data_IF_908149720746
#
_entry.id   IF_908149720746
#
_cell.length_a   1.000
_cell.length_b   1.000
_cell.length_c   1.000
_cell.angle_alpha   90.00
_cell.angle_beta   90.00
_cell.angle_gamma   90.00
#
_symmetry.space_group_name_H-M   'P 1'
#
loop_
_entity.id
_entity.type
_entity.pdbx_description
1 polymer ?
#
# COMPACT_ATOMS: atom_id res chain seq x y z
N UNK A 1 -4.57 -20.24 -2.01
CA UNK A 1 -5.82 -19.73 -2.78
C UNK A 1 -6.48 -18.75 -1.48
N UNK A 2 -6.06 -17.86 -2.40
CA UNK A 2 -6.95 -15.98 -1.66
C UNK A 2 -8.23 -16.11 -2.26
N UNK A 3 -9.16 -15.74 -1.92
CA UNK A 3 -10.34 -15.74 -1.69
C UNK A 3 -10.64 -14.16 -2.19
N UNK A 4 -11.63 -14.20 -3.72
CA UNK A 4 -11.78 -13.14 -4.39
C UNK A 4 -12.18 -12.07 -3.72
N UNK A 5 -13.16 -12.10 -2.58
CA UNK A 5 -13.83 -11.44 -1.48
C UNK A 5 -13.66 -12.03 -0.47
N UNK A 6 -13.26 -11.08 0.53
CA UNK A 6 -12.89 -10.80 1.98
C UNK A 6 -14.14 -9.58 2.66
N UNK A 7 -15.02 -10.75 3.54
CA UNK A 7 -15.66 -9.60 4.64
C UNK A 7 -15.28 -8.47 5.65
N UNK A 8 -15.52 -7.42 5.37
CA UNK A 8 -14.48 -6.34 6.68
C UNK A 8 -14.73 -7.37 7.84
N UNK A 9 -15.74 -7.66 8.69
CA UNK A 9 -15.50 -8.92 9.41
C UNK A 9 -14.14 -9.84 9.47
N UNK A 10 -13.78 -10.28 8.48
CA UNK A 10 -12.69 -11.64 8.58
C UNK A 10 -11.55 -10.84 8.29
N UNK A 11 -11.20 -9.34 7.87
CA UNK A 11 -10.27 -8.83 7.33
C UNK A 11 -8.97 -9.19 7.88
N UNK A 12 -9.39 -8.75 9.11
CA UNK A 12 -8.50 -8.79 10.70
C UNK A 12 -7.63 -10.12 10.84
N UNK A 13 -8.29 -11.32 10.59
CA UNK A 13 -8.15 -12.43 10.96
C UNK A 13 -7.15 -13.33 9.22
N UNK A 14 -7.69 -12.37 8.17
CA UNK A 14 -7.32 -12.78 6.83
C UNK A 14 -5.71 -12.06 6.87
N UNK A 15 -5.85 -10.59 7.26
CA UNK A 15 -4.47 -9.77 7.21
C UNK A 15 -3.37 -10.33 8.42
N UNK A 16 -3.66 -10.81 9.33
CA UNK A 16 -3.25 -11.52 10.45
C UNK A 16 -2.34 -12.91 10.05
N UNK A 17 -3.34 -13.51 9.25
CA UNK A 17 -2.51 -15.21 9.41
C UNK A 17 -1.46 -15.41 8.45
N UNK A 18 -0.47 -16.28 8.97
CA UNK A 18 0.69 -16.45 8.72
C UNK A 18 1.07 -17.03 7.30
N UNK A 19 0.47 -17.70 7.26
CA UNK A 19 0.05 -18.98 6.07
C UNK A 19 -0.17 -17.50 4.82
N UNK A 20 -1.46 -16.44 4.94
CA UNK A 20 -1.71 -15.15 4.20
C UNK A 20 -0.27 -14.21 3.61
N UNK A 21 -0.31 -13.77 4.85
CA UNK A 21 1.04 -13.00 4.62
C UNK A 21 2.47 -13.96 4.06
N UNK A 22 2.80 -14.84 4.46
CA UNK A 22 3.53 -15.57 3.57
C UNK A 22 3.42 -15.66 2.06
N UNK A 23 2.34 -16.11 2.07
CA UNK A 23 2.23 -16.07 0.24
C UNK A 23 2.43 -14.97 -0.52
N UNK A 24 1.76 -13.83 0.34
CA UNK A 24 1.69 -12.20 -0.62
C UNK A 24 3.07 -12.34 -0.69
N UNK A 25 4.06 -12.04 0.71
CA UNK A 25 5.54 -12.10 0.39
C UNK A 25 6.78 -13.48 -0.77
N UNK A 26 5.79 -14.49 -1.03
CA UNK A 26 6.69 -15.19 -1.81
C UNK A 26 5.89 -15.37 -3.50
N UNK A 27 4.68 -14.80 -3.35
CA UNK A 27 3.94 -14.39 -4.85
C UNK A 27 4.64 -12.56 -5.05
N UNK A 28 4.58 -11.98 -4.19
CA UNK A 28 5.87 -10.59 -4.60
C UNK A 28 7.56 -10.63 -4.98
N UNK A 29 8.09 -11.29 -4.40
CA UNK A 29 9.30 -12.20 -4.62
C UNK A 29 9.50 -13.03 -5.47
N UNK A 30 8.54 -13.54 -6.11
CA UNK A 30 8.38 -14.45 -7.06
C UNK A 30 7.91 -13.53 -8.49
N UNK A 31 6.71 -12.56 -8.59
CA UNK A 31 6.07 -12.41 -9.72
C UNK A 31 6.75 -10.56 -9.66
N UNK A 32 6.87 -9.93 -9.15
CA UNK A 32 7.39 -8.54 -9.05
C UNK A 32 8.29 -8.01 -9.97
N UNK A 33 8.35 -6.63 -10.34
CA UNK A 33 9.31 -6.67 -11.26
C UNK A 33 10.78 -6.72 -10.64
N UNK A 34 11.89 -7.03 -11.10
CA UNK A 34 13.34 -7.15 -10.69
C UNK A 34 13.99 -6.22 -11.17
N UNK A 35 14.88 -5.83 -10.49
CA UNK A 35 16.00 -4.85 -11.39
C UNK A 35 17.60 -5.14 -11.42
N UNK A 36 18.52 -4.75 -11.82
CA UNK A 36 19.30 -5.17 -12.04
C UNK A 36 19.70 -6.72 -12.96
N UNK A 37 19.38 -7.15 -14.06
CA UNK A 37 19.24 -8.13 -14.54
C UNK A 37 18.49 -9.17 -14.19
N UNK A 38 17.66 -8.77 -12.97
CA UNK A 38 16.65 -10.20 -12.28
C UNK A 38 16.90 -10.22 -10.95
N UNK A 39 18.26 -9.92 -10.77
CA UNK A 39 18.97 -10.18 -9.29
C UNK A 39 17.91 -10.12 -8.02
N UNK A 40 17.72 -8.77 -8.24
CA UNK A 40 16.92 -8.03 -6.98
C UNK A 40 15.82 -8.14 -7.75
N UNK A 41 14.31 -7.80 -6.30
CA UNK A 41 13.26 -7.18 -6.66
C UNK A 41 13.61 -5.81 -6.78
N UNK A 42 12.59 -5.27 -7.31
CA UNK A 42 12.23 -3.85 -7.34
C UNK A 42 11.70 -3.08 -6.33
N UNK A 43 12.13 -1.44 -5.98
CA UNK A 43 11.89 -0.65 -4.86
C UNK A 43 9.88 -1.26 -4.73
N UNK A 44 9.77 -1.43 -3.79
CA UNK A 44 8.17 -1.69 -3.47
C UNK A 44 7.81 -1.43 -2.09
N UNK A 45 6.45 -0.36 -2.33
CA UNK A 45 5.53 -0.13 -1.12
C UNK A 45 4.33 -1.24 -0.71
N UNK A 46 4.68 -1.92 0.13
CA UNK A 46 3.67 -2.70 0.70
C UNK A 46 2.77 -1.56 1.53
N UNK A 47 1.22 -1.57 1.69
CA UNK A 47 0.37 -0.41 2.22
C UNK A 47 -0.32 -1.61 3.15
N UNK A 48 0.14 -1.15 4.70
CA UNK A 48 -0.43 -2.05 5.55
C UNK A 48 -1.51 -1.13 6.64
N UNK A 49 -2.73 -2.00 7.02
CA UNK A 49 -3.81 -1.88 7.32
C UNK A 49 -3.60 -1.11 9.03
N UNK A 50 -2.44 -1.35 9.73
CA UNK A 50 -1.97 -0.65 10.85
C UNK A 50 -0.71 -0.90 10.84
N UNK A 51 -0.25 -0.18 12.21
CA UNK A 51 1.66 -0.25 12.60
C UNK A 51 1.71 -1.85 13.32
N UNK A 52 1.28 -2.64 13.98
CA UNK A 52 0.54 -4.20 13.94
C UNK A 52 0.66 -4.90 13.07
N UNK A 53 0.23 -4.80 11.41
CA UNK A 53 -0.25 -5.27 10.70
C UNK A 53 1.33 -5.03 9.93
N UNK A 54 1.94 -3.85 10.07
CA UNK A 54 3.21 -3.28 9.16
C UNK A 54 4.34 -4.34 9.90
N UNK A 55 4.48 -4.23 11.41
CA UNK A 55 5.46 -5.01 12.23
C UNK A 55 5.04 -6.79 11.77
N UNK A 56 4.07 -7.20 11.69
CA UNK A 56 3.96 -8.31 11.44
C UNK A 56 4.44 -9.06 9.76
N UNK A 57 4.44 -8.26 9.01
CA UNK A 57 4.74 -8.31 7.83
C UNK A 57 6.21 -7.92 7.89
N UNK A 58 6.79 -7.40 8.56
CA UNK A 58 8.15 -7.35 8.69
C UNK A 58 8.92 -8.42 8.81
N UNK A 59 8.47 -8.79 10.49
CA UNK A 59 8.83 -10.23 11.10
C UNK A 59 8.46 -11.44 10.00
N UNK A 60 7.41 -11.81 9.69
CA UNK A 60 7.67 -12.53 8.48
C UNK A 60 8.32 -12.88 7.81
N UNK A 61 8.36 -11.68 6.54
CA UNK A 61 9.39 -11.09 5.52
C UNK A 61 10.90 -11.99 6.19
N UNK A 62 11.34 -11.07 7.56
CA UNK A 62 12.56 -11.76 7.75
C UNK A 62 12.77 -13.28 8.20
N UNK A 63 11.79 -13.58 8.76
CA UNK A 63 11.74 -15.25 8.72
C UNK A 63 12.11 -16.26 7.67
N UNK A 64 11.20 -15.56 6.43
CA UNK A 64 11.67 -16.37 5.31
C UNK A 64 12.04 -16.06 4.46
N UNK A 65 12.87 -15.15 4.18
CA UNK A 65 14.42 -14.75 3.64
C UNK A 65 15.37 -14.09 4.62
N UNK A 66 15.88 -14.66 5.69
CA UNK A 66 17.13 -14.77 6.80
C UNK A 66 18.06 -14.29 6.50
N UNK A 67 18.49 -14.46 4.83
CA UNK A 67 19.88 -14.22 4.14
C UNK A 67 20.01 -12.35 3.77
N UNK A 68 19.01 -11.96 4.32
CA UNK A 68 18.91 -10.15 4.36
C UNK A 68 19.08 -9.69 5.32
N UNK A 69 19.14 -10.09 6.34
CA UNK A 69 19.60 -9.97 7.83
C UNK A 69 18.33 -8.14 8.45
N UNK A 70 17.21 -8.48 7.95
CA UNK A 70 16.79 -7.63 8.60
C UNK A 70 16.94 -6.39 7.69
N UNK A 71 17.46 -5.67 6.20
CA UNK A 71 17.20 -4.92 6.04
C UNK A 71 16.74 -4.32 4.59
N UNK A 72 16.43 -5.48 4.11
CA UNK A 72 15.47 -5.62 3.20
C UNK A 72 13.89 -5.03 2.62
N UNK A 73 13.52 -5.55 4.16
CA UNK A 73 12.10 -4.87 4.89
C UNK A 73 11.80 -3.87 5.87
N UNK A 74 11.76 -2.91 6.07
CA UNK A 74 11.57 -1.98 6.67
C UNK A 74 9.79 -1.52 6.77
N UNK A 75 9.66 -1.21 8.24
CA UNK A 75 8.04 -0.35 8.62
C UNK A 75 8.73 0.68 8.62
N UNK A 76 7.83 1.66 8.26
CA UNK A 76 7.24 3.01 8.36
C UNK A 76 6.05 3.96 8.18
N UNK A 77 6.33 3.98 10.20
CA UNK A 77 5.05 4.60 10.14
C UNK A 77 5.40 5.79 10.87
N UNK A 78 4.14 6.93 11.01
CA UNK A 78 4.32 8.43 11.52
C UNK A 78 5.24 8.10 12.86
N UNK A 79 4.66 7.20 13.60
CA UNK A 79 5.22 6.86 15.12
C UNK A 79 6.98 6.27 15.54
N UNK A 80 7.17 6.02 14.19
CA UNK A 80 9.02 5.44 14.51
C UNK A 80 9.50 6.88 14.55
N UNK A 81 10.77 7.14 15.08
CA UNK A 81 11.34 8.26 15.39
C UNK A 81 12.53 8.52 14.04
N UNK A 82 12.40 7.75 13.50
CA UNK A 82 13.48 7.12 12.38
C UNK A 82 12.86 7.09 10.92
N UNK A 83 11.61 7.62 11.09
CA UNK A 83 10.49 7.58 10.17
C UNK A 83 11.50 8.16 8.62
N UNK A 84 11.41 9.28 8.39
CA UNK A 84 12.25 10.00 8.13
C UNK A 84 13.84 9.60 7.14
N UNK A 85 14.52 9.22 8.38
CA UNK A 85 15.79 8.56 7.38
C UNK A 85 15.55 7.12 6.61
N UNK A 86 14.56 6.61 7.17
CA UNK A 86 14.07 5.03 6.64
C UNK A 86 13.60 5.62 4.90
N UNK A 87 12.78 6.57 4.97
CA UNK A 87 12.07 7.16 3.52
C UNK A 87 13.19 7.71 2.53
N UNK A 88 14.43 8.35 3.43
CA UNK A 88 15.36 8.86 2.95
C UNK A 88 16.51 7.76 2.33
N UNK A 89 16.77 7.01 3.00
CA UNK A 89 17.09 5.49 2.47
C UNK A 89 16.38 5.19 1.90
N UNK A 90 15.14 4.72 1.79
CA UNK A 90 14.46 3.93 0.69
C UNK A 90 14.42 4.83 -0.72
N UNK A 91 14.27 5.90 -0.76
CA UNK A 91 14.70 6.56 -1.96
C UNK A 91 15.80 6.51 -2.54
N UNK A 92 17.24 6.39 -1.74
CA UNK A 92 18.14 6.93 -2.21
C UNK A 92 19.43 5.74 -2.44
N UNK A 93 19.19 4.95 -1.36
CA UNK A 93 20.14 3.85 -1.25
C UNK A 93 19.47 2.68 -1.74
N UNK A 94 19.83 1.54 -1.98
CA UNK A 94 19.98 0.30 -2.37
C UNK A 94 18.65 -0.82 -1.39
N UNK A 95 18.90 -0.26 0.15
CA UNK A 95 18.32 -0.89 1.11
C UNK A 95 17.54 0.23 1.74
N UNK A 96 16.93 -0.01 2.31
CA UNK A 96 15.37 -0.97 2.24
C UNK A 96 14.95 -1.57 0.55
N UNK A 97 14.84 -2.22 -0.08
CA UNK A 97 13.99 -2.38 -0.79
C UNK A 97 12.44 -2.60 -0.82
N UNK A 98 11.70 -2.86 0.38
CA UNK A 98 10.46 -3.11 1.05
C UNK A 98 10.24 -2.09 1.84
N UNK A 99 9.47 -0.93 1.41
CA UNK A 99 9.09 -0.23 2.69
C UNK A 99 7.81 -0.81 3.26
N UNK A 100 6.90 -1.12 4.19
CA UNK A 100 5.87 -1.37 4.74
C UNK A 100 5.70 -0.14 5.25
N UNK A 101 4.20 0.70 4.92
CA UNK A 101 3.84 1.61 4.95
C UNK A 101 2.69 1.74 5.97
N UNK A 102 2.12 2.70 6.92
CA UNK A 102 0.76 2.84 7.15
C UNK A 102 0.69 4.48 7.31
N UNK A 103 0.24 4.46 6.08
CA UNK A 103 -0.33 6.35 5.92
C UNK A 103 0.65 7.33 5.70
N UNK A 104 2.01 6.63 6.08
CA UNK A 104 3.16 7.52 5.82
C UNK A 104 3.56 7.91 4.19
N UNK A 105 3.35 6.68 3.49
CA UNK A 105 3.81 6.98 2.04
C UNK A 105 2.60 7.19 1.34
N UNK A 106 1.17 7.19 1.61
CA UNK A 106 -0.27 7.08 0.93
C UNK A 106 0.03 8.85 0.31
N UNK A 107 0.65 9.41 0.49
CA UNK A 107 0.51 10.72 0.12
C UNK A 107 2.30 11.33 0.31
N UNK A 108 2.52 12.26 -0.43
CA UNK A 108 3.45 13.09 0.20
C UNK A 108 5.00 12.58 -0.69
N UNK A 109 5.29 11.16 -0.83
CA UNK A 109 6.56 10.46 -0.47
C UNK A 109 6.79 10.38 -2.03
N UNK A 110 7.58 10.82 -2.91
CA UNK A 110 8.76 10.40 -4.22
C UNK A 110 9.54 9.59 -4.17
N UNK A 111 9.29 8.92 -5.00
CA UNK A 111 10.07 7.34 -5.25
C UNK A 111 10.05 6.93 -6.55
N UNK A 112 10.96 7.46 -7.53
CA UNK A 112 10.89 7.39 -9.12
C UNK A 112 10.95 5.67 -9.12
N UNK A 113 12.03 5.30 -8.60
CA UNK A 113 12.66 4.25 -8.49
C UNK A 113 11.57 2.62 -7.99
N UNK A 114 10.29 3.37 -7.65
CA UNK A 114 8.96 2.38 -7.20
C UNK A 114 8.98 1.66 -8.17
N UNK A 115 8.58 0.16 -8.26
CA UNK A 115 7.99 -0.51 -9.48
C UNK A 115 7.12 -1.59 -9.21
N UNK A 116 6.58 -1.47 -7.47
CA UNK A 116 5.61 -2.54 -7.19
C UNK A 116 4.96 -1.78 -6.30
N UNK A 117 3.83 -2.09 -5.82
CA UNK A 117 2.61 -1.61 -5.12
C UNK A 117 1.54 -2.38 -4.50
N UNK A 118 1.55 -3.06 -3.18
CA UNK A 118 1.42 -4.01 -2.57
C UNK A 118 0.06 -3.67 -1.97
N UNK A 119 -1.56 -3.48 -2.27
CA UNK A 119 -2.58 -3.02 -1.51
C UNK A 119 -2.97 -4.54 -0.69
N UNK A 120 -2.60 -4.46 0.90
CA UNK A 120 -2.31 -5.59 1.73
C UNK A 120 -3.59 -4.80 2.91
N UNK A 121 -3.93 -3.51 2.59
CA UNK A 121 -5.48 -2.71 3.58
C UNK A 121 -6.41 -2.63 2.53
N UNK A 122 -7.69 -2.48 2.82
CA UNK A 122 -8.88 -1.79 2.28
C UNK A 122 -8.94 -0.42 1.87
N UNK A 123 -8.84 0.00 0.92
CA UNK A 123 -9.33 1.74 0.50
C UNK A 123 -10.56 1.78 0.30
N UNK A 124 -10.65 3.21 1.10
CA UNK A 124 -12.39 3.35 0.84
C UNK A 124 -12.67 4.97 0.01
N UNK A 125 -11.37 5.40 0.21
CA UNK A 125 -11.38 6.75 -0.52
C UNK A 125 -10.50 7.00 -1.71
N UNK A 126 -11.12 6.67 -2.70
CA UNK A 126 -11.35 7.00 -4.37
C UNK A 126 -10.01 8.10 -4.57
N UNK A 127 -9.93 9.13 -3.50
CA UNK A 127 -8.72 10.22 -4.24
C UNK A 127 -7.61 9.40 -2.79
N UNK A 128 -7.67 8.92 -1.76
CA UNK A 128 -6.65 8.28 -1.50
C UNK A 128 -5.78 6.95 -2.16
N UNK A 129 -6.86 6.56 -2.74
CA UNK A 129 -6.73 4.80 -3.67
C UNK A 129 -5.72 5.34 -4.86
N UNK A 130 -6.56 6.45 -5.56
CA UNK A 130 -5.53 7.23 -6.70
C UNK A 130 -4.38 7.52 -6.00
N UNK A 131 -3.98 8.42 -5.29
CA UNK A 131 -2.92 9.04 -4.54
C UNK A 131 -1.62 8.20 -4.34
N UNK A 132 -2.24 6.88 -3.72
CA UNK A 132 -1.52 5.52 -3.37
C UNK A 132 -1.21 4.71 -4.81
N UNK A 133 -1.76 4.53 -5.45
CA UNK A 133 -1.65 4.44 -6.97
C UNK A 133 -0.20 5.54 -7.71
N UNK A 134 -0.51 6.65 -8.00
CA UNK A 134 0.58 7.40 -8.31
C UNK A 134 1.80 7.32 -7.82
N UNK A 135 2.42 6.81 -6.59
CA UNK A 135 3.62 5.97 -6.56
C UNK A 135 4.38 5.27 -7.28
N UNK A 136 3.43 4.73 -8.08
CA UNK A 136 4.01 3.62 -8.96
C UNK A 136 4.34 4.56 -10.50
N UNK A 137 3.56 5.67 -10.74
CA UNK A 137 3.56 6.15 -12.13
C UNK A 137 4.98 7.24 -12.34
N UNK A 138 5.22 7.45 -11.43
CA UNK A 138 6.67 8.46 -11.52
C UNK A 138 7.69 7.44 -12.98
N UNK A 139 8.30 8.34 -13.86
CA UNK A 139 9.66 7.96 -14.70
C UNK A 139 10.94 7.43 -13.80
N UNK A 140 11.52 6.79 -14.27
CA UNK A 140 12.61 6.72 -13.51
C UNK A 140 13.77 5.87 -14.98
N UNK A 141 14.61 7.13 -15.43
CA UNK A 141 15.50 7.19 -16.18
C UNK A 141 16.60 5.87 -15.60
N UNK A 142 17.26 5.23 -16.40
CA UNK A 142 18.22 4.58 -16.38
C UNK A 142 18.26 3.04 -15.47
N UNK A 143 16.61 2.87 -14.77
CA UNK A 143 16.22 1.75 -13.86
C UNK A 143 16.47 0.62 -15.11
N UNK A 144 17.50 -0.40 -15.14
CA UNK A 144 17.26 -1.64 -15.32
C UNK A 144 16.22 -2.36 -14.62
N UNK A 145 15.20 -2.66 -15.41
CA UNK A 145 14.26 -3.69 -15.13
C UNK A 145 13.78 -5.27 -16.04
N UNK A 146 13.57 -5.77 -15.37
CA UNK A 146 13.19 -7.19 -16.06
C UNK A 146 11.87 -8.05 -15.21
N UNK A 147 10.38 -7.95 -16.08
CA UNK A 147 9.45 -8.13 -15.52
C UNK A 147 9.00 -9.61 -15.76
N UNK A 148 9.88 -10.04 -16.96
CA UNK A 148 9.26 -11.33 -17.27
C UNK A 148 8.31 -11.61 -18.18
N UNK A 149 7.30 -10.13 -18.55
CA UNK A 149 6.62 -9.90 -19.91
C UNK A 149 7.51 -9.56 -21.12
N UNK A 150 8.02 -8.47 -20.58
CA UNK A 150 8.89 -7.81 -21.71
C UNK A 150 9.99 -8.04 -22.04
N UNK A 151 11.07 -8.83 -20.91
CA UNK A 151 11.78 -9.04 -20.75
C UNK A 151 12.86 -7.55 -20.22
N UNK A 152 14.11 -8.06 -20.14
CA UNK A 152 15.31 -6.54 -19.44
C UNK A 152 14.77 -5.37 -20.55
N UNK A 153 14.67 -4.12 -19.76
CA UNK A 153 14.80 -2.87 -20.59
C UNK A 153 15.29 -1.89 -19.29
N UNK A 154 15.92 -1.14 -20.30
CA UNK A 154 16.70 0.07 -19.77
C UNK A 154 15.37 1.31 -19.69
N UNK A 155 15.33 2.11 -18.56
CA UNK A 155 13.99 3.03 -18.14
C UNK A 155 12.99 2.52 -17.53
N UNK A 156 12.25 2.99 -16.70
CA UNK A 156 10.91 2.20 -15.78
C UNK A 156 10.25 2.39 -17.20
N UNK A 157 9.49 1.58 -17.56
CA UNK A 157 8.35 1.41 -18.58
C UNK A 157 6.93 1.34 -17.81
N UNK A 158 6.91 0.61 -17.02
CA UNK A 158 5.41 0.63 -16.06
C UNK A 158 6.27 -0.09 -14.59
N UNK A 159 4.92 -0.56 -13.95
CA UNK A 159 4.97 -0.73 -12.26
C UNK A 159 3.68 -1.83 -12.20
N UNK A 160 3.92 -2.51 -11.40
CA UNK A 160 2.89 -3.53 -10.61
C UNK A 160 2.13 -3.18 -9.85
N UNK A 161 0.83 -3.52 -9.55
CA UNK A 161 0.04 -3.71 -8.24
C UNK A 161 -0.37 -5.00 -8.43
N UNK A 162 -0.52 -5.64 -6.83
CA UNK A 162 -0.83 -6.13 -6.51
C UNK A 162 -1.70 -6.18 -5.29
N UNK A 163 -3.01 -6.23 -5.65
CA UNK A 163 -4.15 -6.22 -4.83
C UNK A 163 -4.80 -7.14 -4.08
N UNK A 164 -4.38 -7.42 -3.04
CA UNK A 164 -5.17 -8.43 -1.85
C UNK A 164 -6.34 -7.96 -1.02
N UNK A 165 -6.79 -6.54 -1.34
CA UNK A 165 -7.99 -6.71 -0.74
C UNK A 165 -9.23 -6.34 -1.61
N UNK A 166 -8.88 -6.60 -2.93
CA UNK A 166 -10.28 -6.10 -3.88
C UNK A 166 -10.60 -4.60 -3.46
N UNK A 167 -9.29 -3.30 -3.70
CA UNK A 167 -10.01 -2.28 -3.89
C UNK A 167 -10.19 -2.12 -5.11
N UNK A 168 -9.83 -2.42 -6.13
CA UNK A 168 -10.08 -2.36 -7.77
C UNK A 168 -11.90 -2.89 -8.02
N UNK A 169 -11.74 -4.13 -7.35
CA UNK A 169 -13.19 -4.70 -7.26
C UNK A 169 -14.57 -3.15 -6.61
N UNK A 170 -13.75 -2.83 -5.30
CA UNK A 170 -14.79 -2.12 -4.69
C UNK A 170 -15.11 -0.93 -5.52
N UNK A 171 -13.97 -0.31 -5.91
CA UNK A 171 -14.15 1.20 -6.85
C UNK A 171 -14.54 0.82 -8.58
N UNK A 172 -14.72 -0.24 -8.61
CA UNK A 172 -15.37 -0.81 -10.27
C UNK A 172 -16.64 -0.44 -9.79
N UNK A 173 -17.32 -1.37 -8.97
CA UNK A 173 -18.84 -1.44 -7.94
C UNK A 173 -19.27 0.03 -7.83
N UNK A 174 -18.38 0.85 -7.41
CA UNK A 174 -18.19 2.20 -6.60
C UNK A 174 -17.43 3.10 -6.90
N UNK A 175 -18.24 3.43 -8.14
CA UNK A 175 -17.85 4.68 -8.50
C UNK A 175 -17.01 6.29 -7.80
N UNK A 176 -17.61 6.41 -7.02
CA UNK A 176 -17.80 8.11 -6.09
C UNK A 176 -16.56 7.35 -5.06
N UNK A 177 -16.76 6.25 -4.56
CA UNK A 177 -16.03 5.85 -3.22
C UNK A 177 -16.48 6.54 -2.14
N UNK A 178 -15.90 6.55 -1.05
CA UNK A 178 -16.43 7.20 0.54
C UNK A 178 -15.54 8.61 -0.07
N UNK A 179 -15.82 9.60 -0.64
CA UNK A 179 -15.47 10.68 -0.45
C UNK A 179 -14.91 11.50 0.92
N UNK A 180 -13.66 11.93 1.46
CA UNK A 180 -13.55 12.66 2.82
C UNK A 180 -14.51 13.89 2.72
N UNK A 181 -15.64 13.74 1.88
CA UNK A 181 -15.93 15.34 2.15
C UNK A 181 -17.85 15.29 2.25
N UNK A 182 -18.31 14.33 2.96
CA UNK A 182 -19.07 13.85 2.85
C UNK A 182 -19.95 13.60 4.35
N UNK A 183 -18.86 13.50 5.07
CA UNK A 183 -18.84 13.63 6.45
C UNK A 183 -19.46 15.28 6.63
N UNK A 184 -20.38 15.39 6.92
CA UNK A 184 -20.68 16.71 7.57
C UNK A 184 -19.87 16.52 8.95
N UNK A 185 -19.42 17.77 9.18
CA UNK A 185 -18.72 18.05 10.46
C UNK A 185 -19.49 17.41 11.78
N UNK A 186 -19.28 17.37 12.53
CA UNK A 186 -20.10 17.37 13.69
C UNK A 186 -20.87 18.75 14.03
N UNK A 187 -20.67 19.46 13.44
CA UNK A 187 -21.35 20.90 13.39
C UNK A 187 -22.34 21.32 12.66
N UNK A 188 -22.05 20.78 11.32
CA UNK A 188 -22.89 20.51 10.30
C UNK A 188 -24.22 20.06 10.40
N UNK A 189 -24.14 18.52 10.98
CA UNK A 189 -24.74 17.71 11.51
C UNK A 189 -25.66 17.92 12.39
N UNK A 190 -25.08 18.68 13.70
CA UNK A 190 -25.79 19.24 14.55
C UNK A 190 -26.60 20.66 14.21
N UNK A 191 -26.23 20.83 13.31
CA UNK A 191 -27.05 22.60 12.51
C UNK A 191 -28.45 22.05 12.20
N UNK A 192 -27.67 21.10 11.11
CA UNK A 192 -29.17 19.87 9.92
C UNK A 192 -29.96 19.51 11.04
N UNK A 193 -29.62 18.89 12.46
CA UNK A 193 -30.97 18.07 12.93
C UNK A 193 -31.55 19.34 13.96
N UNK A 194 -30.59 20.26 14.30
CA UNK A 194 -31.39 21.26 14.85
C UNK A 194 -32.25 22.10 13.85
N UNK A 195 -32.28 22.39 12.74
CA UNK A 195 -33.00 22.71 11.49
C UNK A 195 -34.12 22.02 11.63
N UNK A 196 -33.73 20.75 11.29
CA UNK A 196 -35.02 19.45 11.34
C UNK A 196 -36.03 19.94 13.00
N UNK A 197 -35.21 20.00 13.50
CA UNK A 197 -36.16 19.71 14.52
C UNK A 197 -37.24 21.14 14.77
N UNK A 198 -36.11 22.37 14.45
CA UNK A 198 -37.58 23.45 14.53
C UNK A 198 -38.09 23.43 13.62
N UNK A 199 -37.80 22.98 12.42
CA UNK A 199 -39.06 22.84 11.62
C UNK A 199 -40.13 21.95 11.36
N UNK A 200 -39.72 20.41 12.45
CA UNK A 200 -41.29 19.33 13.49
C UNK A 200 -41.71 20.15 14.21
N UNK A 201 -41.53 21.02 15.13
CA UNK A 201 -42.13 22.26 16.11
C UNK A 201 -43.04 23.26 15.26
N UNK A 202 -42.22 23.75 14.29
CA UNK A 202 -43.67 24.81 13.49
C UNK A 202 -44.75 24.10 12.88
N UNK A 203 -44.64 23.07 12.14
CA UNK A 203 -45.90 22.62 11.67
C UNK A 203 -47.10 21.23 12.71
#
# INVERSE_FOLDING_TARGET
YIPDFIPSAALNKFVFNETTVDTVLQDLMERGIKVEGGDRLGKTIIFAQSKEHAEFIVQRFNKLYPKYNGTFAQRITCSDSYAQTIIDDFKQKEMPVIAVSVDMMDTGVDVPACVNLVFFKKVRSKTKFWQMIGRGTRLCEGLSCTDGIDGEYTDKKRFLIFDYCGNFEYFRENKNGYENGETKSLTENIFCKQVQLITALQG
#
